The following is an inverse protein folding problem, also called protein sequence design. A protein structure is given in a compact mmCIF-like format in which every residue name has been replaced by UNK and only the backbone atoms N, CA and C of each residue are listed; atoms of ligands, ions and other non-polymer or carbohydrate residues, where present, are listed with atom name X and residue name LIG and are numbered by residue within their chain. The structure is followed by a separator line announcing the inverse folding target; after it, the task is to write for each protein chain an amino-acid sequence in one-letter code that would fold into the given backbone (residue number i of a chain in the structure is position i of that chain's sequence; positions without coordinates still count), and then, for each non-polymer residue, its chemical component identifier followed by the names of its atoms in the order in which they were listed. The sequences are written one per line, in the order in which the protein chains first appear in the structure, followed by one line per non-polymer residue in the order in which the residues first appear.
data_IF_036193798854
#
_entry.id   IF_036193798854
#
_cell.length_a   1.000
_cell.length_b   1.000
_cell.length_c   1.000
_cell.angle_alpha   90.00
_cell.angle_beta   90.00
_cell.angle_gamma   90.00
#
_symmetry.space_group_name_H-M   'P 1'
#
loop_
_entity.id
_entity.type
_entity.pdbx_description
1 polymer ?
#
# COMPACT_ATOMS: atom_id res chain seq x y z
N UNK A 1 -17.75 -25.53 -6.07
CA UNK A 1 -18.66 -25.42 -7.62
C UNK A 1 -17.71 -24.01 -8.23
N UNK A 2 -17.08 -25.13 -9.15
CA UNK A 2 -15.88 -24.77 -10.69
C UNK A 2 -16.56 -23.23 -11.51
N UNK A 3 -16.26 -22.46 -11.28
CA UNK A 3 -16.65 -20.88 -11.96
C UNK A 3 -15.81 -21.23 -13.70
N UNK A 4 -16.14 -21.35 -14.30
CA UNK A 4 -15.78 -21.48 -15.85
C UNK A 4 -15.12 -19.88 -15.95
N UNK A 5 -14.02 -19.56 -16.75
CA UNK A 5 -13.38 -18.75 -17.36
C UNK A 5 -14.37 -18.50 -18.61
N UNK A 6 -15.21 -17.27 -18.54
CA UNK A 6 -16.05 -17.08 -20.08
C UNK A 6 -14.73 -16.03 -20.95
N UNK A 7 -14.19 -16.65 -21.75
CA UNK A 7 -13.18 -16.62 -22.82
C UNK A 7 -14.68 -15.31 -23.59
N UNK A 8 -14.21 -13.75 -23.18
CA UNK A 8 -15.02 -12.80 -24.27
C UNK A 8 -14.71 -13.12 -25.95
N UNK A 9 -15.22 -14.01 -27.19
CA UNK A 9 -14.58 -14.04 -28.39
C UNK A 9 -15.32 -12.51 -28.88
N UNK A 10 -14.39 -11.75 -29.02
CA UNK A 10 -14.69 -10.56 -29.81
C UNK A 10 -14.77 -10.91 -31.48
N UNK A 11 -15.92 -11.02 -32.04
CA UNK A 11 -15.94 -11.10 -33.73
C UNK A 11 -15.40 -9.50 -34.42
N UNK A 12 -14.76 -9.33 -35.35
CA UNK A 12 -14.00 -7.99 -36.14
C UNK A 12 -14.60 -8.36 -37.41
N UNK A 13 -15.62 -7.11 -37.64
CA UNK A 13 -16.24 -6.83 -38.78
C UNK A 13 -15.45 -7.45 -40.21
N UNK A 14 -15.75 -7.90 -41.33
CA UNK A 14 -14.99 -7.82 -42.36
C UNK A 14 -15.05 -6.38 -43.11
N UNK A 15 -13.69 -5.83 -43.50
CA UNK A 15 -13.63 -4.27 -44.00
C UNK A 15 -13.91 -3.55 -42.90
N UNK A 16 -14.06 -3.56 -41.52
CA UNK A 16 -13.36 -2.82 -40.64
C UNK A 16 -11.94 -2.26 -40.78
N UNK A 17 -11.86 -1.16 -39.97
CA UNK A 17 -10.59 -0.10 -39.77
C UNK A 17 -9.74 -1.36 -38.73
N UNK A 18 -10.44 -1.57 -37.96
CA UNK A 18 -10.05 -2.61 -36.93
C UNK A 18 -9.77 -3.90 -37.54
N UNK A 19 -9.71 -4.40 -39.03
CA UNK A 19 -9.43 -5.21 -38.84
C UNK A 19 -8.20 -5.30 -40.46
N UNK A 20 -8.00 -4.11 -40.94
CA UNK A 20 -7.19 -3.60 -41.74
C UNK A 20 -6.01 -2.93 -40.74
N UNK A 21 -6.10 -2.78 -39.34
CA UNK A 21 -5.12 -2.80 -38.42
C UNK A 21 -4.63 -3.98 -37.71
N UNK A 22 -5.19 -5.31 -38.36
CA UNK A 22 -4.81 -6.62 -37.80
C UNK A 22 -3.61 -7.18 -39.13
N UNK A 23 -4.49 -6.27 -40.38
CA UNK A 23 -3.47 -7.42 -41.37
C UNK A 23 -2.20 -6.51 -41.74
N UNK A 24 -2.26 -5.29 -41.29
CA UNK A 24 -1.09 -4.40 -41.37
C UNK A 24 0.23 -4.93 -40.44
N UNK A 25 -0.15 -5.59 -39.48
CA UNK A 25 1.18 -6.32 -38.98
C UNK A 25 1.29 -5.19 -37.48
N UNK A 26 0.10 -4.13 -37.50
CA UNK A 26 0.08 -3.08 -36.47
C UNK A 26 -0.65 -3.25 -35.73
N UNK A 27 -0.14 -4.38 -35.41
CA UNK A 27 -1.11 -4.94 -33.37
C UNK A 27 0.19 -4.31 -33.01
N UNK A 28 -0.11 -2.63 -32.57
CA UNK A 28 0.64 -2.20 -31.45
C UNK A 28 -0.31 -3.30 -29.92
N UNK A 29 0.64 -4.14 -30.02
CA UNK A 29 0.72 -4.89 -28.59
C UNK A 29 0.63 -3.99 -27.49
N UNK A 30 0.34 -2.69 -27.69
CA UNK A 30 0.11 -1.49 -26.66
C UNK A 30 -0.68 -1.82 -25.47
N UNK A 31 -1.88 -2.34 -25.15
CA UNK A 31 -2.84 -2.36 -24.32
C UNK A 31 -1.99 -3.32 -23.27
N UNK A 32 -1.14 -4.33 -23.44
CA UNK A 32 -0.65 -4.95 -22.32
C UNK A 32 1.22 -5.13 -22.61
N UNK A 33 1.88 -4.52 -22.83
CA UNK A 33 3.26 -3.97 -22.25
C UNK A 33 3.16 -3.61 -21.31
N UNK A 34 2.60 -4.42 -19.95
CA UNK A 34 3.46 -3.71 -18.75
C UNK A 34 5.29 -3.37 -18.65
N UNK A 35 5.50 -2.48 -17.99
CA UNK A 35 6.79 -2.36 -18.55
C UNK A 35 7.17 -3.44 -17.16
N UNK A 36 8.99 -3.37 -17.54
CA UNK A 36 9.83 -4.13 -16.37
C UNK A 36 9.69 -3.84 -15.06
N UNK A 37 9.10 -2.30 -14.93
CA UNK A 37 8.95 -1.62 -13.58
C UNK A 37 7.39 -1.92 -12.90
N UNK A 38 6.74 -2.60 -13.94
CA UNK A 38 4.81 -2.53 -13.70
C UNK A 38 5.20 -3.26 -13.28
N UNK A 39 5.68 -4.46 -13.99
CA UNK A 39 5.32 -5.97 -13.30
C UNK A 39 6.63 -6.27 -12.23
N UNK A 40 7.44 -5.72 -11.48
CA UNK A 40 8.53 -5.40 -10.56
C UNK A 40 6.70 -5.05 -9.19
N UNK A 41 6.73 -4.19 -9.91
CA UNK A 41 5.11 -3.33 -8.88
C UNK A 41 4.58 -4.71 -7.91
N UNK A 42 3.96 -5.10 -9.78
CA UNK A 42 3.23 -5.78 -9.29
C UNK A 42 3.33 -6.91 -8.53
N UNK A 43 4.58 -7.78 -8.57
CA UNK A 43 4.99 -8.85 -7.64
C UNK A 43 5.16 -8.74 -6.22
N UNK A 44 5.52 -7.20 -6.04
CA UNK A 44 5.52 -6.82 -5.17
C UNK A 44 4.14 -6.57 -4.29
N UNK A 45 3.05 -5.98 -4.65
CA UNK A 45 1.43 -6.39 -4.18
C UNK A 45 0.81 -7.44 -4.52
N UNK A 46 1.41 -8.62 -5.25
CA UNK A 46 1.19 -10.21 -5.23
C UNK A 46 1.55 -10.75 -3.44
N UNK A 47 2.78 -10.25 -3.71
CA UNK A 47 3.90 -10.52 -2.23
C UNK A 47 3.04 -9.98 -0.91
N UNK A 48 2.84 -8.71 -1.10
CA UNK A 48 2.16 -8.46 -0.01
C UNK A 48 0.40 -8.72 0.14
N UNK A 49 -0.11 -8.97 -0.83
CA UNK A 49 -1.51 -9.77 -0.80
C UNK A 49 -1.42 -11.40 -0.25
N UNK A 50 -0.52 -12.17 -0.22
CA UNK A 50 -0.21 -13.58 0.20
C UNK A 50 0.55 -13.20 1.40
N UNK A 51 0.67 -12.24 2.06
CA UNK A 51 0.81 -11.82 2.99
C UNK A 51 0.19 -11.64 4.39
N UNK A 52 -1.07 -10.75 3.52
CA UNK A 52 -2.22 -10.58 4.15
C UNK A 52 -3.00 -11.78 4.17
N UNK A 53 -3.24 -12.29 3.27
CA UNK A 53 -3.95 -13.56 3.37
C UNK A 53 -3.13 -14.69 4.45
N UNK A 54 -1.71 -14.69 4.48
CA UNK A 54 -1.65 -15.72 5.60
C UNK A 54 -1.97 -14.78 6.84
N UNK A 55 -1.45 -13.75 7.16
CA UNK A 55 -1.98 -12.76 8.69
C UNK A 55 -3.73 -13.42 8.72
N UNK A 56 -5.04 -13.50 8.13
CA UNK A 56 -6.25 -13.65 8.13
C UNK A 56 -6.19 -14.82 8.41
N UNK A 57 -5.46 -16.34 7.80
CA UNK A 57 -5.68 -17.50 8.30
C UNK A 57 -4.80 -17.93 9.51
N UNK A 58 -3.65 -16.82 9.97
CA UNK A 58 -3.29 -17.40 11.68
C UNK A 58 -4.07 -16.44 12.11
N UNK A 59 -4.53 -15.48 12.51
CA UNK A 59 -5.53 -14.84 13.13
C UNK A 59 -6.65 -15.86 13.60
N UNK A 60 -7.13 -16.47 12.23
CA UNK A 60 -8.60 -17.33 12.81
C UNK A 60 -8.26 -18.59 13.28
N UNK A 61 -6.94 -18.97 13.46
CA UNK A 61 -5.85 -20.37 14.47
C UNK A 61 -5.60 -19.67 15.68
N UNK A 62 -5.35 -18.55 15.37
CA UNK A 62 -4.92 -17.94 17.32
C UNK A 62 -6.13 -17.79 18.35
N UNK A 63 -4.89 -18.89 19.12
CA UNK A 63 -5.77 -18.89 20.73
C UNK A 63 -5.44 -18.08 21.68
N UNK A 64 -4.10 -17.92 21.74
CA UNK A 64 -3.41 -16.14 22.37
C UNK A 64 -3.36 -15.13 21.78
N UNK A 65 -4.04 -14.31 23.12
CA UNK A 65 -4.18 -12.75 22.87
C UNK A 65 -3.08 -12.12 21.96
N UNK A 66 -1.79 -12.10 22.45
CA UNK A 66 -0.68 -11.66 22.06
C UNK A 66 -0.17 -11.68 20.45
N UNK A 67 -0.27 -13.42 20.15
CA UNK A 67 -0.13 -13.56 18.60
C UNK A 67 -1.43 -13.18 17.54
N UNK A 68 -2.52 -13.54 18.67
CA UNK A 68 -3.38 -12.31 17.52
C UNK A 68 -3.21 -11.01 16.87
N UNK A 69 -2.79 -10.22 18.09
CA UNK A 69 -2.41 -8.63 17.85
C UNK A 69 -1.31 -9.02 17.08
N UNK A 70 -0.10 -9.78 17.17
CA UNK A 70 0.89 -9.31 16.15
C UNK A 70 0.68 -9.58 14.72
N UNK A 71 -0.64 -10.61 14.31
CA UNK A 71 -1.22 -11.32 13.43
C UNK A 71 -2.00 -10.31 12.71
N UNK A 72 -2.77 -8.91 13.38
CA UNK A 72 -3.19 -8.28 13.33
C UNK A 72 -2.50 -6.72 12.80
N UNK A 73 -1.60 -6.54 13.91
CA UNK A 73 -1.04 -5.52 13.51
C UNK A 73 -0.48 -5.90 11.94
N UNK A 74 0.31 -7.40 11.54
CA UNK A 74 0.74 -7.75 10.34
C UNK A 74 -0.09 -7.96 9.14
N UNK A 75 -1.63 -7.77 9.21
CA UNK A 75 -2.67 -8.02 8.53
C UNK A 75 -3.27 -6.45 7.96
N UNK A 76 -2.87 -5.23 9.26
CA UNK A 76 -2.64 -3.42 9.16
C UNK A 76 -1.85 -3.30 8.09
N UNK A 77 -0.64 -3.78 8.39
CA UNK A 77 0.68 -3.47 8.16
C UNK A 77 0.63 -3.66 6.42
N UNK A 78 0.33 -5.15 6.05
CA UNK A 78 0.59 -5.45 4.44
C UNK A 78 -0.45 -4.65 3.81
N UNK A 79 -1.75 -4.04 4.29
CA UNK A 79 -2.76 -3.77 3.99
C UNK A 79 -2.70 -2.31 3.38
N UNK A 80 -2.20 -1.71 4.36
CA UNK A 80 -1.12 -0.42 3.98
C UNK A 80 -0.62 -0.04 2.40
N UNK A 81 0.91 -1.12 2.92
CA UNK A 81 1.50 -1.45 1.78
C UNK A 81 0.97 -1.96 0.54
N UNK A 82 -0.10 -2.71 0.25
CA UNK A 82 -0.64 -2.65 -0.77
C UNK A 82 -1.43 -1.69 -1.55
N UNK A 83 -2.34 -1.19 -0.61
CA UNK A 83 -2.90 0.54 -1.38
C UNK A 83 -1.34 1.23 -1.38
N UNK A 84 -0.73 1.60 -1.12
CA UNK A 84 0.34 2.51 -1.12
C UNK A 84 1.48 2.15 -2.53
N UNK A 85 1.68 0.70 -3.25
CA UNK A 85 2.27 0.46 -3.85
C UNK A 85 1.06 0.16 -5.55
N UNK A 86 -0.43 0.02 -4.90
CA UNK A 86 -1.43 0.19 -6.05
C UNK A 86 -1.29 1.68 -6.43
N UNK A 87 -1.47 2.90 -5.74
CA UNK A 87 -0.83 4.21 -5.56
C UNK A 87 0.03 4.36 -6.79
N UNK A 88 1.39 3.82 -6.44
CA UNK A 88 2.04 3.76 -7.16
C UNK A 88 1.97 3.30 -8.26
N UNK A 89 1.55 2.27 -8.81
CA UNK A 89 1.27 1.40 -10.28
C UNK A 89 0.37 2.30 -10.75
N UNK A 90 -0.77 2.78 -10.35
CA UNK A 90 -1.64 3.74 -10.63
C UNK A 90 -0.88 5.16 -11.51
N UNK A 91 -0.06 5.65 -10.39
CA UNK A 91 0.76 7.08 -11.08
C UNK A 91 1.79 6.56 -12.56
N UNK A 92 2.37 5.22 -12.06
CA UNK A 92 3.10 5.24 -13.33
C UNK A 92 2.23 4.86 -14.89
N UNK A 93 1.23 4.16 -14.63
CA UNK A 93 0.08 3.83 -15.84
C UNK A 93 -0.13 5.26 -16.68
N UNK A 94 -0.86 5.87 -15.70
CA UNK A 94 -1.15 7.55 -15.64
C UNK A 94 -0.24 8.48 -16.44
N UNK A 95 1.22 8.28 -15.85
CA UNK A 95 2.41 8.93 -16.93
C UNK A 95 2.66 8.30 -18.29
N UNK A 96 2.72 6.85 -18.24
CA UNK A 96 2.70 6.40 -19.31
C UNK A 96 1.42 6.78 -20.33
N UNK A 97 0.47 6.90 -20.33
CA UNK A 97 -0.93 6.92 -21.43
C UNK A 97 -0.85 8.42 -21.22
N UNK A 98 -0.24 9.30 -20.71
CA UNK A 98 -0.16 10.71 -20.55
C UNK A 98 0.76 10.74 -22.13
N UNK A 99 2.33 9.96 -21.83
CA UNK A 99 3.33 9.70 -22.79
C UNK A 99 2.69 9.22 -24.28
N UNK A 100 2.03 8.73 -24.12
CA UNK A 100 1.59 8.27 -25.27
C UNK A 100 0.20 9.06 -26.24
N UNK A 101 -0.62 9.30 -25.42
CA UNK A 101 -1.27 10.58 -25.54
C UNK A 101 -0.38 11.93 -26.27
N UNK A 102 0.17 12.35 -25.57
CA UNK A 102 0.78 13.54 -25.74
C UNK A 102 1.84 13.35 -26.90
N UNK A 103 1.35 13.33 -28.36
CA UNK A 103 2.81 13.32 -29.35
C UNK A 103 2.81 14.65 -29.86
N UNK A 104 3.05 15.76 -29.46
CA UNK A 104 3.23 16.93 -29.62
C UNK A 104 4.41 17.21 -28.65
N UNK A 105 5.55 17.47 -28.85
CA UNK A 105 6.76 18.32 -28.48
C UNK A 105 6.73 19.51 -27.85
N UNK A 106 7.30 19.42 -26.25
CA UNK A 106 8.05 20.91 -26.07
C UNK A 106 9.60 20.70 -25.25
N UNK A 107 10.76 21.21 -26.03
CA UNK A 107 11.68 20.90 -25.51
C UNK A 107 11.96 22.50 -24.78
N UNK A 108 11.72 22.12 -23.18
CA UNK A 108 11.50 23.10 -22.15
C UNK A 108 12.93 23.53 -21.73
N UNK A 109 13.93 24.86 -21.94
CA UNK A 109 14.83 25.09 -21.46
C UNK A 109 15.08 24.92 -20.33
N UNK A 110 16.60 24.55 -20.25
CA UNK A 110 17.64 23.84 -19.11
C UNK A 110 16.91 24.54 -17.72
N UNK A 111 16.36 24.26 -17.07
CA UNK A 111 16.14 24.29 -15.40
C UNK A 111 17.65 24.05 -14.89
N UNK A 112 17.50 25.14 -13.90
CA UNK A 112 18.84 24.83 -13.04
C UNK A 112 19.26 23.95 -12.77
N UNK A 113 20.35 22.98 -13.12
CA UNK A 113 20.89 21.79 -13.07
C UNK A 113 21.44 21.67 -11.63
N UNK A 114 20.80 22.25 -10.62
CA UNK A 114 20.52 22.06 -8.79
C UNK A 114 19.98 20.47 -8.65
N UNK A 115 20.41 19.79 -8.75
CA UNK A 115 20.47 18.43 -8.42
C UNK A 115 19.88 19.05 -6.75
N UNK A 116 18.42 18.12 -6.14
CA UNK A 116 18.34 18.41 -4.95
C UNK A 116 19.24 17.68 -3.74
N UNK A 117 19.99 17.80 -2.58
CA UNK A 117 20.63 16.79 -1.71
C UNK A 117 19.62 15.99 -1.14
N UNK A 118 20.46 14.70 -1.26
CA UNK A 118 19.79 13.49 -0.61
C UNK A 118 20.03 13.85 1.32
N UNK A 119 19.42 13.33 2.20
CA UNK A 119 19.55 12.99 3.28
C UNK A 119 18.51 12.24 4.22
N UNK A 120 18.93 11.51 5.07
CA UNK A 120 18.33 10.94 5.68
C UNK A 120 17.70 11.46 6.70
N UNK A 121 16.44 11.09 7.13
CA UNK A 121 15.58 11.48 8.00
C UNK A 121 15.23 10.54 9.32
N UNK A 122 15.60 11.10 10.61
CA UNK A 122 15.18 9.91 11.47
C UNK A 122 14.12 10.67 12.48
N UNK A 123 13.19 9.84 12.49
CA UNK A 123 11.98 10.10 13.63
C UNK A 123 11.82 9.28 14.66
N UNK A 124 12.34 9.79 16.33
CA UNK A 124 12.19 9.11 17.38
C UNK A 124 11.25 9.63 18.70
N UNK A 125 11.06 9.53 19.47
CA UNK A 125 10.16 10.37 20.58
C UNK A 125 8.77 10.09 20.38
N UNK A 126 8.14 9.32 19.24
CA UNK A 126 7.14 9.52 19.09
C UNK A 126 6.08 9.24 20.43
N UNK A 127 5.06 10.04 20.42
CA UNK A 127 3.86 10.18 21.63
C UNK A 127 2.89 10.71 21.31
N UNK A 128 2.22 10.29 21.70
CA UNK A 128 0.16 10.23 21.71
C UNK A 128 0.20 10.95 22.66
N UNK A 129 -0.41 12.28 22.86
CA UNK A 129 -1.62 12.25 24.34
C UNK A 129 -2.50 11.46 24.43
N UNK A 130 -3.05 10.85 25.85
CA UNK A 130 -4.16 10.48 26.11
C UNK A 130 -5.04 10.77 26.66
N UNK A 131 -6.59 11.16 26.11
CA UNK A 131 -7.28 11.99 27.15
C UNK A 131 -8.64 11.14 27.60
N UNK A 132 -8.17 10.88 28.55
CA UNK A 132 -9.45 9.42 29.21
C UNK A 132 -10.43 10.87 29.83
N UNK A 133 -12.07 10.11 29.57
CA UNK A 133 -12.82 10.75 29.83
C UNK A 133 -13.23 10.47 31.46
N UNK A 134 -13.71 11.22 32.10
CA UNK A 134 -13.73 10.87 33.48
C UNK A 134 -14.52 9.64 33.92
N UNK A 135 -15.49 9.26 33.06
CA UNK A 135 -16.36 8.39 33.10
C UNK A 135 -15.28 7.04 33.33
N UNK A 136 -14.44 7.29 32.24
CA UNK A 136 -14.08 5.73 32.15
C UNK A 136 -12.69 5.74 33.19
N UNK A 137 -12.18 6.99 33.90
CA UNK A 137 -11.69 6.70 35.12
C UNK A 137 -12.33 6.72 36.21
N UNK A 138 -13.54 7.08 36.66
CA UNK A 138 -14.18 6.89 38.18
C UNK A 138 -14.61 5.69 37.96
N UNK A 139 -15.48 5.31 37.23
CA UNK A 139 -16.75 4.46 36.70
C UNK A 139 -16.29 3.14 37.01
N UNK A 140 -15.13 2.64 36.42
CA UNK A 140 -14.76 1.41 36.13
C UNK A 140 -13.75 0.89 37.30
N UNK A 141 -13.84 0.79 38.18
CA UNK A 141 -12.83 -0.01 39.84
C UNK A 141 -12.38 -1.29 39.82
N UNK A 142 -12.67 -1.69 38.40
CA UNK A 142 -12.39 -3.60 38.00
C UNK A 142 -12.20 -4.05 36.97
N UNK A 143 -12.30 -2.90 36.07
CA UNK A 143 -12.18 -3.33 34.60
C UNK A 143 -10.91 -2.71 33.57
N UNK A 144 -9.58 -3.23 34.05
CA UNK A 144 -8.84 -2.66 33.14
C UNK A 144 -8.87 -2.49 31.47
N UNK A 145 -9.50 -2.13 31.01
CA UNK A 145 -9.82 -2.17 29.38
C UNK A 145 -8.26 -1.41 28.88
N UNK A 146 -7.72 -2.39 28.54
CA UNK A 146 -6.13 -2.39 27.72
C UNK A 146 -6.55 -2.52 26.09
N UNK A 147 -5.80 -1.69 25.65
CA UNK A 147 -5.87 -1.46 24.27
C UNK A 147 -4.33 -1.98 23.58
N UNK A 148 -4.23 -2.26 22.94
CA UNK A 148 -2.45 -2.34 22.27
C UNK A 148 -2.56 -1.76 20.92
N UNK A 149 -1.78 -0.82 20.69
CA UNK A 149 -1.32 0.25 20.27
C UNK A 149 0.05 0.13 19.32
N UNK A 150 -0.35 0.42 18.08
CA UNK A 150 1.02 0.62 17.45
C UNK A 150 0.95 1.50 16.07
N UNK A 151 1.91 2.25 15.92
CA UNK A 151 2.03 3.44 14.67
C UNK A 151 2.52 2.71 13.28
N UNK A 152 1.67 3.49 12.36
CA UNK A 152 2.62 3.06 10.56
C UNK A 152 2.80 4.62 10.74
N UNK A 153 4.28 4.82 9.62
CA UNK A 153 4.47 5.80 9.25
C UNK A 153 4.52 5.29 7.24
N UNK A 154 4.13 6.35 6.76
CA UNK A 154 4.68 6.02 5.49
C UNK A 154 5.11 7.15 4.64
N UNK A 155 5.85 7.05 4.21
CA UNK A 155 7.15 7.82 3.20
C UNK A 155 6.87 7.34 1.73
N UNK A 156 5.96 8.15 1.00
CA UNK A 156 5.95 7.49 -0.37
C UNK A 156 5.29 6.43 -0.32
N UNK A 157 6.06 5.19 -0.65
CA UNK A 157 5.79 3.83 -0.78
C UNK A 157 6.14 3.48 0.21
N UNK A 158 7.23 3.87 1.52
CA UNK A 158 7.66 2.81 2.49
C UNK A 158 6.86 3.21 3.34
N UNK A 159 6.48 2.27 3.68
CA UNK A 159 5.55 1.67 5.07
C UNK A 159 6.82 1.43 6.54
N UNK A 160 6.90 1.91 7.54
CA UNK A 160 7.57 1.65 8.47
C UNK A 160 6.78 1.56 9.34
N UNK A 161 6.69 0.44 10.87
CA UNK A 161 5.79 0.11 11.68
C UNK A 161 6.79 0.12 12.61
N UNK A 162 6.08 0.58 14.20
CA UNK A 162 6.27 0.57 15.38
C UNK A 162 5.79 -0.65 16.12
N UNK A 163 6.50 -1.21 17.40
CA UNK A 163 6.00 -2.43 18.20
C UNK A 163 4.50 -1.94 19.15
N UNK A 164 3.83 -2.97 18.93
CA UNK A 164 3.01 -2.99 19.79
C UNK A 164 2.66 -2.36 21.17
N UNK A 165 2.53 -1.62 21.90
CA UNK A 165 1.88 -0.80 23.37
C UNK A 165 0.99 -1.14 24.20
N UNK A 166 1.11 -1.82 24.88
CA UNK A 166 -0.36 -1.90 25.82
C UNK A 166 -0.52 -0.63 26.81
N UNK A 167 -1.74 -0.61 26.52
CA UNK A 167 -2.33 0.92 27.02
C UNK A 167 -3.37 0.68 27.66
N UNK A 168 -3.33 1.33 29.28
CA UNK A 168 -4.03 1.46 30.25
C UNK A 168 -4.40 2.79 30.01
N UNK A 169 -5.64 3.08 31.11
CA UNK A 169 -6.15 4.17 32.04
C UNK A 169 -5.09 4.61 32.35
N UNK A 170 -3.98 4.51 33.20
CA UNK A 170 -2.77 4.63 34.50
C UNK A 170 -2.23 5.38 33.13
N UNK A 171 -1.88 5.58 32.06
CA UNK A 171 -0.91 6.12 31.15
C UNK A 171 -1.39 7.23 30.37
N UNK A 172 -0.70 8.67 30.60
CA UNK A 172 -1.27 10.23 29.98
C UNK A 172 -0.58 9.83 28.32
N UNK A 173 0.25 9.09 28.05
CA UNK A 173 0.43 9.04 26.68
C UNK A 173 0.78 7.91 26.08
N UNK A 174 0.86 7.55 25.03
CA UNK A 174 1.62 6.45 24.18
C UNK A 174 2.59 6.82 23.80
N UNK A 175 3.75 6.14 24.19
CA UNK A 175 5.02 6.59 23.49
C UNK A 175 5.91 5.11 23.01
N UNK A 176 6.59 5.73 21.69
CA UNK A 176 7.07 4.30 21.02
C UNK A 176 8.49 5.13 21.35
N UNK A 177 9.24 3.98 21.36
CA UNK A 177 10.75 4.43 21.64
C UNK A 177 11.41 4.10 20.49
N UNK A 178 11.27 3.48 19.57
CA UNK A 178 11.98 3.20 18.21
C UNK A 178 12.14 4.59 17.46
N UNK A 179 13.51 4.25 17.16
CA UNK A 179 13.56 5.58 16.09
C UNK A 179 13.78 5.02 14.76
N UNK A 180 12.78 5.68 14.15
CA UNK A 180 12.41 4.93 12.23
C UNK A 180 13.12 6.31 11.54
N UNK A 181 13.95 5.44 10.56
CA UNK A 181 14.83 5.85 9.75
C UNK A 181 14.20 5.83 8.20
N UNK A 182 14.11 7.11 7.57
CA UNK A 182 13.70 6.86 6.00
C UNK A 182 14.84 7.96 5.65
#
# INVERSE_FOLDING_TARGET
MFCRNKTSRATVARGSALEMEVKRGQFRLSVLEDSAQDCEVQNLIEREVRIKDGACKLLAACSQRDQALEASKTLLTSNTRILALMSRLQRMKEAQAMQRAGRRSFDGGAIDDRLPCTAKVAISDIRIPLMWKDSEYFKNKGELHQCAVFCLLRAGTEIHNTDLVIVDRTLTDVCFDETLIL
#
